data_IF_631947359537
#
_entry.id   IF_631947359537
#
_cell.length_a   1.000
_cell.length_b   1.000
_cell.length_c   1.000
_cell.angle_alpha   90.00
_cell.angle_beta   90.00
_cell.angle_gamma   90.00
#
_symmetry.space_group_name_H-M   'P 1'
#
loop_
_entity.id
_entity.type
_entity.pdbx_description
1 polymer ?
#
# COMPACT_ATOMS: atom_id res chain seq x y z
N UNK A 1 40.02 39.22 78.87
CA UNK A 1 38.97 38.01 79.52
C UNK A 1 37.98 37.85 78.18
N UNK A 2 38.03 36.86 77.37
CA UNK A 2 37.05 35.56 77.51
C UNK A 2 35.57 36.08 77.34
N UNK A 3 34.88 35.67 76.52
CA UNK A 3 34.74 34.43 75.49
C UNK A 3 33.49 34.28 74.97
N UNK A 4 33.55 34.36 73.71
CA UNK A 4 32.20 33.21 72.84
C UNK A 4 30.61 33.17 73.21
N UNK A 5 30.18 33.88 72.41
CA UNK A 5 28.40 33.45 72.60
C UNK A 5 27.51 34.05 71.00
N UNK A 6 27.49 32.67 69.77
CA UNK A 6 26.82 32.34 68.99
C UNK A 6 25.80 33.16 68.49
N UNK A 7 25.87 33.57 67.21
CA UNK A 7 25.37 34.10 66.36
C UNK A 7 24.46 33.19 65.48
N UNK A 8 23.38 32.95 65.90
CA UNK A 8 22.21 31.98 64.87
C UNK A 8 21.64 33.73 64.50
N UNK A 9 21.32 33.71 62.87
CA UNK A 9 20.39 34.62 62.08
C UNK A 9 19.33 33.78 61.47
N UNK A 10 18.29 33.97 62.05
CA UNK A 10 16.90 33.90 61.04
C UNK A 10 16.91 34.25 59.75
N UNK A 11 16.98 32.99 59.13
CA UNK A 11 16.85 32.86 57.38
C UNK A 11 15.22 32.85 57.29
N UNK A 12 14.52 34.17 56.42
CA UNK A 12 13.10 33.90 56.32
C UNK A 12 13.46 33.02 54.74
N UNK A 13 12.32 31.99 54.88
CA UNK A 13 12.10 31.10 53.83
C UNK A 13 11.23 31.57 53.28
N UNK A 14 11.58 31.63 51.58
CA UNK A 14 10.77 32.60 50.57
C UNK A 14 10.55 31.08 50.04
N UNK A 15 8.98 30.23 50.11
CA UNK A 15 8.69 29.51 49.15
C UNK A 15 8.34 30.00 47.95
N UNK A 16 8.99 29.63 46.69
CA UNK A 16 8.31 29.88 45.81
C UNK A 16 8.11 28.80 45.24
N UNK A 17 6.74 28.52 44.75
CA UNK A 17 6.10 27.68 44.34
C UNK A 17 6.43 27.58 43.00
N UNK A 18 6.96 26.23 42.29
CA UNK A 18 6.79 26.18 41.08
C UNK A 18 5.90 25.51 40.62
N UNK A 19 4.77 26.26 40.20
CA UNK A 19 3.57 25.62 38.67
C UNK A 19 4.36 24.79 38.00
N UNK A 20 4.91 23.69 38.08
CA UNK A 20 5.28 23.16 36.79
C UNK A 20 3.76 22.39 36.56
N UNK A 21 2.99 23.16 35.26
CA UNK A 21 1.95 22.94 34.66
C UNK A 21 2.41 21.78 33.39
N UNK A 22 1.63 21.17 32.99
CA UNK A 22 1.81 19.69 32.25
C UNK A 22 2.82 20.91 30.90
N UNK A 23 3.68 20.28 30.48
CA UNK A 23 4.04 21.08 29.02
C UNK A 23 3.32 20.32 27.84
N UNK A 24 2.14 20.46 27.36
CA UNK A 24 1.50 20.71 26.63
C UNK A 24 2.16 20.57 25.58
N UNK A 25 2.49 19.23 24.92
CA UNK A 25 3.38 18.93 23.44
C UNK A 25 2.49 19.74 22.31
N UNK A 26 2.85 21.02 21.60
CA UNK A 26 2.22 21.35 21.07
C UNK A 26 2.29 20.55 19.89
N UNK A 27 0.76 20.65 19.16
CA UNK A 27 0.36 18.88 18.25
C UNK A 27 1.10 19.27 17.12
N UNK A 28 1.95 18.11 17.02
CA UNK A 28 3.60 18.41 15.88
C UNK A 28 2.74 18.69 14.86
N UNK A 29 3.06 19.74 13.90
CA UNK A 29 2.14 20.42 12.90
C UNK A 29 1.97 19.39 11.88
N UNK A 30 0.61 18.91 11.50
CA UNK A 30 0.20 17.55 10.76
C UNK A 30 1.04 17.98 9.01
N UNK A 31 1.49 17.56 9.21
CA UNK A 31 2.59 17.56 7.49
C UNK A 31 1.42 17.49 6.58
N UNK A 32 1.50 18.25 5.80
CA UNK A 32 0.89 18.71 4.65
C UNK A 32 1.25 17.79 3.58
N UNK A 33 -0.07 16.89 3.49
CA UNK A 33 0.25 15.36 2.82
C UNK A 33 1.09 14.53 3.20
N UNK A 34 2.01 14.06 2.16
CA UNK A 34 2.35 12.31 2.65
C UNK A 34 3.58 12.58 3.45
N UNK A 35 4.24 13.49 3.62
CA UNK A 35 5.19 13.50 4.10
C UNK A 35 5.10 13.04 6.08
N UNK A 36 5.71 12.35 6.45
CA UNK A 36 5.88 11.68 7.36
C UNK A 36 4.00 10.53 7.66
N UNK A 37 4.07 9.99 6.35
CA UNK A 37 2.74 9.07 5.99
C UNK A 37 3.37 7.72 5.81
N UNK A 38 2.62 6.91 5.96
CA UNK A 38 2.53 5.68 5.52
C UNK A 38 1.16 5.65 4.46
N UNK A 39 1.40 5.39 2.96
CA UNK A 39 0.74 5.17 2.06
C UNK A 39 0.39 2.96 2.03
N UNK A 40 -0.64 2.96 2.23
CA UNK A 40 -1.09 1.68 1.75
C UNK A 40 -1.73 1.33 0.08
N UNK A 41 -0.87 0.18 -0.67
CA UNK A 41 -1.51 0.31 -2.06
C UNK A 41 -3.00 -1.06 -1.21
N UNK A 42 -3.69 -0.55 -2.40
CA UNK A 42 -5.15 -1.42 -2.64
C UNK A 42 -5.82 -1.50 -3.95
N UNK A 43 -5.98 -2.58 -4.10
CA UNK A 43 -6.43 -3.08 -5.67
C UNK A 43 -7.68 -2.67 -5.52
N UNK A 44 -8.56 -3.69 -4.51
CA UNK A 44 -10.03 -3.02 -4.85
C UNK A 44 -11.02 -3.96 -5.88
N UNK A 45 -10.26 -4.93 -6.13
CA UNK A 45 -10.73 -5.58 -7.65
C UNK A 45 -11.66 -6.83 -7.02
N UNK A 46 -11.45 -7.40 -6.07
CA UNK A 46 -11.96 -9.04 -5.32
C UNK A 46 -13.58 -8.57 -5.39
N UNK A 47 -14.22 -9.71 -6.16
CA UNK A 47 -15.36 -9.14 -6.16
C UNK A 47 -16.26 -10.54 -5.77
N UNK A 48 -17.77 -10.64 -5.37
CA UNK A 48 -18.74 -11.79 -5.54
C UNK A 48 -19.09 -12.01 -7.01
N UNK A 49 -19.77 -13.06 -7.28
CA UNK A 49 -20.14 -13.18 -8.15
C UNK A 49 -22.05 -12.29 -8.71
N UNK A 50 -21.71 -11.94 -9.74
CA UNK A 50 -22.71 -10.58 -10.57
C UNK A 50 -22.10 -9.33 -10.09
N UNK A 51 -20.73 -8.92 -9.48
CA UNK A 51 -20.64 -8.04 -8.99
C UNK A 51 -19.31 -7.43 -9.41
N UNK A 52 -19.23 -7.98 -10.55
CA UNK A 52 -17.95 -7.56 -12.00
C UNK A 52 -18.44 -7.95 -13.37
N UNK A 53 -18.14 -7.47 -14.33
CA UNK A 53 -18.61 -8.08 -15.26
C UNK A 53 -18.09 -9.54 -16.10
N UNK A 54 -19.00 -10.49 -16.61
CA UNK A 54 -18.88 -11.29 -16.53
C UNK A 54 -19.96 -12.26 -15.45
N UNK A 55 -20.27 -11.74 -14.92
CA UNK A 55 -21.25 -12.03 -13.49
C UNK A 55 -20.81 -13.30 -13.05
N UNK A 56 -19.26 -13.56 -12.82
CA UNK A 56 -18.63 -14.82 -12.30
C UNK A 56 -17.62 -14.04 -10.98
N UNK A 57 -17.00 -15.15 -10.41
CA UNK A 57 -16.01 -14.18 -9.13
C UNK A 57 -14.90 -13.12 -10.13
N UNK A 58 -14.36 -12.53 -9.47
CA UNK A 58 -13.60 -11.68 -9.71
C UNK A 58 -12.10 -11.60 -9.06
N UNK A 59 -10.99 -12.30 -9.14
CA UNK A 59 -9.88 -11.97 -8.24
C UNK A 59 -9.67 -12.90 -7.48
N UNK A 60 -11.01 -13.86 -6.97
CA UNK A 60 -11.39 -14.98 -6.11
C UNK A 60 -10.88 -15.81 -6.99
N UNK A 61 -11.99 -16.70 -7.45
CA UNK A 61 -11.89 -17.58 -8.24
C UNK A 61 -11.69 -17.23 -9.78
N UNK A 62 -11.19 -18.49 -10.81
CA UNK A 62 -10.92 -18.29 -11.81
C UNK A 62 -11.69 -20.14 -12.46
N UNK A 63 -12.37 -19.96 -13.89
CA UNK A 63 -12.76 -21.12 -14.60
C UNK A 63 -11.60 -21.73 -14.71
N UNK A 64 -11.83 -23.18 -14.25
CA UNK A 64 -10.66 -24.50 -14.40
C UNK A 64 -10.85 -25.08 -15.95
N UNK A 65 -9.86 -25.58 -16.84
CA UNK A 65 -9.46 -26.11 -17.53
C UNK A 65 -10.54 -27.39 -17.87
N UNK A 66 -10.45 -28.31 -16.75
CA UNK A 66 -11.21 -28.90 -16.55
C UNK A 66 -12.75 -29.21 -15.84
N UNK A 67 -13.63 -28.07 -15.88
CA UNK A 67 -14.57 -27.71 -15.27
C UNK A 67 -14.59 -27.34 -14.14
N UNK A 68 -15.31 -26.52 -13.18
CA UNK A 68 -15.31 -25.83 -11.90
C UNK A 68 -14.64 -24.58 -12.24
N UNK A 69 -14.31 -24.35 -10.68
CA UNK A 69 -13.82 -23.47 -10.19
C UNK A 69 -12.50 -23.41 -9.59
N UNK A 70 -11.67 -22.85 -9.92
CA UNK A 70 -10.23 -22.62 -8.95
C UNK A 70 -9.74 -21.63 -8.48
N UNK A 71 -9.42 -21.59 -7.07
CA UNK A 71 -9.20 -20.55 -6.35
C UNK A 71 -7.55 -19.50 -7.36
N UNK A 72 -7.51 -18.82 -7.66
CA UNK A 72 -6.44 -17.61 -7.77
C UNK A 72 -5.49 -16.94 -6.48
N UNK A 73 -5.70 -17.26 -5.15
CA UNK A 73 -4.72 -16.75 -4.11
C UNK A 73 -4.98 -17.36 -3.04
N UNK A 74 -3.56 -17.51 -2.78
CA UNK A 74 -2.46 -17.43 -1.55
C UNK A 74 -3.31 -17.53 -0.03
N UNK A 75 -3.40 -16.20 0.16
CA UNK A 75 -3.73 -15.95 1.12
C UNK A 75 -5.86 -15.87 1.13
N UNK A 76 -5.90 -16.73 2.28
CA UNK A 76 -7.37 -16.63 2.77
C UNK A 76 -7.83 -15.59 3.48
N UNK A 77 -8.85 -14.92 3.67
CA UNK A 77 -9.04 -13.67 4.18
C UNK A 77 -9.47 -13.95 5.01
N UNK A 78 -9.24 -13.64 6.54
CA UNK A 78 -9.94 -13.70 7.62
C UNK A 78 -11.14 -13.00 7.88
N UNK A 79 -12.11 -12.94 7.47
CA UNK A 79 -13.19 -11.90 7.43
C UNK A 79 -14.45 -12.16 8.87
N UNK A 80 -13.73 -13.05 9.41
CA UNK A 80 -14.60 -13.40 11.26
C UNK A 80 -15.31 -12.01 12.05
N UNK A 81 -14.41 -10.96 11.33
CA UNK A 81 -15.00 -9.66 12.26
C UNK A 81 -15.54 -8.53 11.24
N UNK A 82 -15.91 -9.01 9.88
CA UNK A 82 -16.60 -8.30 8.97
C UNK A 82 -17.70 -8.62 9.13
N UNK A 83 -19.24 -7.70 8.52
CA UNK A 83 -20.73 -7.79 8.83
C UNK A 83 -20.87 -8.91 7.44
N UNK A 84 -22.02 -9.07 7.39
CA UNK A 84 -22.75 -10.33 7.19
C UNK A 84 -22.81 -9.60 5.33
N UNK A 85 -23.35 -8.55 5.38
CA UNK A 85 -23.43 -7.71 4.16
C UNK A 85 -22.19 -7.51 3.24
N UNK A 86 -20.93 -7.67 4.09
CA UNK A 86 -19.35 -7.61 2.93
C UNK A 86 -19.16 -8.83 2.53
N UNK A 87 -19.91 -9.85 2.62
CA UNK A 87 -19.50 -11.26 2.28
C UNK A 87 -20.53 -12.06 1.66
N UNK A 88 -19.59 -12.83 0.70
CA UNK A 88 -20.43 -13.99 -0.01
C UNK A 88 -19.81 -15.43 0.29
N UNK A 89 -20.39 -16.41 0.42
CA UNK A 89 -20.62 -17.87 0.55
C UNK A 89 -19.66 -18.37 -1.07
N UNK A 90 -18.30 -19.08 -0.51
CA UNK A 90 -17.30 -19.28 -1.60
C UNK A 90 -17.73 -21.04 -1.68
N UNK A 91 -17.29 -21.50 -3.00
CA UNK A 91 -17.65 -23.30 -3.57
C UNK A 91 -17.30 -23.81 -2.60
N UNK A 92 -16.20 -23.39 -1.38
CA UNK A 92 -15.02 -24.48 -1.15
C UNK A 92 -15.94 -24.19 0.24
N UNK A 93 -15.87 -25.19 1.27
CA UNK A 93 -16.65 -25.71 2.69
C UNK A 93 -14.84 -25.87 3.52
N UNK A 94 -15.13 -25.66 5.21
CA UNK A 94 -14.32 -25.76 5.81
C UNK A 94 -14.56 -27.83 6.67
N UNK A 95 -14.12 -28.02 7.15
CA UNK A 95 -14.13 -29.05 7.73
C UNK A 95 -15.21 -29.57 8.19
N UNK A 96 -16.16 -28.67 9.32
CA UNK A 96 -17.58 -28.88 9.28
C UNK A 96 -18.39 -28.71 8.53
N UNK A 97 -18.07 -28.30 7.11
CA UNK A 97 -19.39 -28.51 6.08
C UNK A 97 -19.94 -27.31 5.55
N UNK A 98 -19.56 -26.14 6.19
CA UNK A 98 -19.69 -24.77 6.33
C UNK A 98 -19.11 -24.08 5.28
N UNK A 99 -20.36 -23.39 4.34
CA UNK A 99 -19.18 -22.35 3.01
C UNK A 99 -18.38 -21.79 4.00
N UNK A 100 -17.07 -21.42 3.01
CA UNK A 100 -15.86 -20.79 3.21
C UNK A 100 -16.30 -19.41 2.77
N UNK A 101 -16.14 -18.09 3.40
CA UNK A 101 -16.49 -16.77 3.07
C UNK A 101 -15.30 -16.03 2.50
N UNK A 102 -15.81 -15.10 1.73
CA UNK A 102 -14.80 -14.14 1.27
C UNK A 102 -15.32 -12.45 1.11
N UNK A 103 -15.07 -11.89 1.17
CA UNK A 103 -15.30 -10.47 0.58
C UNK A 103 -15.45 -9.63 -0.71
N UNK A 104 -16.47 -8.65 -0.76
CA UNK A 104 -16.31 -8.03 -2.18
C UNK A 104 -16.41 -6.80 -1.76
N UNK A 105 -15.40 -5.69 -2.53
CA UNK A 105 -14.42 -4.76 -2.73
C UNK A 105 -15.53 -3.85 -3.26
N UNK A 106 -17.25 -4.96 -3.89
CA UNK A 106 -18.01 -4.01 -4.35
C UNK A 106 -18.93 -3.03 -3.66
N UNK A 107 -18.67 -3.17 -2.42
CA UNK A 107 -19.72 -3.49 -0.94
C UNK A 107 -19.27 -1.94 0.27
N UNK A 108 -19.95 -1.10 0.27
CA UNK A 108 -19.55 -0.01 1.27
C UNK A 108 -19.24 -1.30 2.16
N UNK A 109 -19.76 -1.69 3.33
CA UNK A 109 -19.60 -2.02 4.15
C UNK A 109 -17.99 -3.07 4.40
N UNK A 110 -17.87 -3.62 3.36
CA UNK A 110 -16.01 -4.02 3.31
C UNK A 110 -15.44 -2.67 3.16
N UNK A 111 -15.21 -1.26 2.45
CA UNK A 111 -14.45 -0.59 2.30
C UNK A 111 -14.68 0.09 3.81
N UNK A 112 -15.51 0.63 4.50
CA UNK A 112 -16.00 0.64 5.47
C UNK A 112 -15.49 0.17 7.01
N UNK A 113 -15.03 -1.45 6.92
CA UNK A 113 -14.25 -1.97 7.28
C UNK A 113 -12.96 -2.12 7.33
N UNK A 114 -12.19 -2.00 6.16
CA UNK A 114 -10.95 -1.80 5.81
C UNK A 114 -10.27 -0.59 6.49
N UNK A 115 -11.22 0.65 6.01
CA UNK A 115 -10.74 2.40 6.50
C UNK A 115 -11.13 2.54 8.21
N UNK A 116 -12.01 1.17 8.52
CA UNK A 116 -11.81 1.39 10.19
C UNK A 116 -10.14 0.64 10.93
N UNK A 117 -10.13 -0.21 10.26
CA UNK A 117 -9.15 -1.17 10.62
C UNK A 117 -7.59 -0.24 10.53
N UNK A 118 -7.79 0.12 9.17
CA UNK A 118 -6.77 1.62 9.07
C UNK A 118 -6.47 2.36 10.37
N UNK A 119 -8.06 3.17 10.53
CA UNK A 119 -7.63 4.05 11.49
C UNK A 119 -7.18 3.46 12.64
N UNK A 120 -8.05 1.95 12.88
CA UNK A 120 -7.14 1.87 14.56
C UNK A 120 -5.76 1.47 14.59
N UNK A 121 -5.18 1.23 13.48
CA UNK A 121 -3.76 1.25 13.23
C UNK A 121 -3.00 1.81 12.97
N UNK A 122 -3.67 3.82 13.22
CA UNK A 122 -3.16 4.31 12.90
C UNK A 122 -2.23 5.16 11.05
N UNK A 123 -3.00 4.40 10.02
CA UNK A 123 -3.00 4.47 8.56
C UNK A 123 -3.82 5.35 8.30
N UNK A 124 -3.63 6.01 7.32
CA UNK A 124 -4.30 7.37 7.01
C UNK A 124 -4.84 7.33 5.43
N UNK A 125 -3.40 6.71 4.66
CA UNK A 125 -3.43 7.09 3.02
C UNK A 125 -3.17 5.93 2.70
N UNK A 126 -4.85 5.42 1.33
CA UNK A 126 -4.88 4.90 0.71
C UNK A 126 -4.52 4.91 -0.61
N UNK A 127 -3.96 4.25 -1.53
CA UNK A 127 -3.61 4.22 -2.92
C UNK A 127 -4.38 2.89 -3.39
N UNK A 128 -5.37 3.98 -4.42
CA UNK A 128 -6.36 2.92 -4.61
C UNK A 128 -5.90 2.43 -6.53
N UNK A 129 -5.80 1.61 -6.81
CA UNK A 129 -5.89 0.84 -7.93
C UNK A 129 -6.94 1.58 -8.72
N UNK A 130 -6.14 2.28 -10.26
CA UNK A 130 -7.46 2.18 -10.54
C UNK A 130 -6.79 2.02 -12.16
N UNK A 131 -6.85 0.68 -13.26
CA UNK A 131 -6.36 -0.25 -14.12
C UNK A 131 -6.71 0.55 -15.36
N UNK A 132 -5.83 1.32 -15.96
CA UNK A 132 -5.85 2.32 -17.33
C UNK A 132 -6.16 0.89 -18.42
N UNK A 133 -6.02 -0.28 -18.33
CA UNK A 133 -6.77 -1.15 -19.04
C UNK A 133 -8.20 -1.53 -18.84
N UNK A 134 -9.00 -1.08 -17.97
CA UNK A 134 -10.10 -0.95 -17.69
C UNK A 134 -10.80 0.22 -18.30
N UNK A 135 -10.17 1.25 -18.52
CA UNK A 135 -10.82 2.43 -19.48
C UNK A 135 -11.66 1.99 -20.36
N UNK A 136 -13.12 2.76 -20.92
CA UNK A 136 -13.66 2.51 -22.03
C UNK A 136 -14.07 0.88 -21.94
N UNK A 137 -13.50 0.42 -20.93
CA UNK A 137 -14.61 -1.11 -20.95
C UNK A 137 -15.80 -1.19 -19.91
N UNK A 138 -16.54 -2.01 -19.53
CA UNK A 138 -17.36 -2.72 -18.46
C UNK A 138 -16.60 -2.16 -16.72
N UNK A 139 -15.12 -2.81 -17.13
CA UNK A 139 -14.34 -3.07 -15.97
C UNK A 139 -14.64 -1.45 -15.03
N UNK A 140 -14.24 -0.54 -16.00
CA UNK A 140 -14.39 1.07 -15.59
C UNK A 140 -15.86 1.52 -14.56
N UNK A 141 -16.98 0.69 -14.75
CA UNK A 141 -17.94 0.97 -13.84
C UNK A 141 -17.36 0.87 -12.75
N UNK A 142 -17.16 -0.62 -12.33
CA UNK A 142 -16.63 -0.92 -11.31
C UNK A 142 -15.28 -0.66 -10.49
N UNK A 143 -14.57 0.01 -11.15
CA UNK A 143 -13.11 0.84 -10.99
C UNK A 143 -14.02 2.36 -10.54
N UNK A 144 -14.90 2.88 -11.20
CA UNK A 144 -15.67 3.88 -10.65
C UNK A 144 -16.49 3.98 -9.14
N UNK A 145 -16.92 3.00 -9.10
CA UNK A 145 -17.75 2.29 -8.00
C UNK A 145 -17.12 2.06 -6.61
N UNK A 146 -15.77 1.34 -6.62
CA UNK A 146 -14.95 1.18 -5.94
C UNK A 146 -14.62 2.37 -5.24
N UNK A 147 -14.17 3.54 -6.12
CA UNK A 147 -13.21 4.65 -6.11
C UNK A 147 -14.55 5.51 -4.72
N UNK A 148 -15.62 5.50 -5.52
CA UNK A 148 -16.78 6.25 -4.70
C UNK A 148 -17.21 5.41 -2.79
N UNK A 149 -16.97 4.19 -3.28
CA UNK A 149 -16.74 3.61 -1.89
C UNK A 149 -15.89 4.42 -1.13
N UNK A 150 -14.87 4.07 -1.45
CA UNK A 150 -13.32 4.13 -0.71
C UNK A 150 -13.74 5.49 -0.13
N UNK A 151 -13.61 6.91 -1.24
CA UNK A 151 -13.55 8.05 -1.01
C UNK A 151 -15.30 8.24 0.20
N UNK A 152 -16.27 7.54 0.28
CA UNK A 152 -17.01 7.44 1.72
C UNK A 152 -16.15 7.24 2.77
N UNK A 153 -15.90 6.34 2.42
CA UNK A 153 -15.48 5.09 3.78
C UNK A 153 -14.35 6.09 4.40
N UNK A 154 -13.42 6.32 3.69
CA UNK A 154 -12.42 7.65 3.89
C UNK A 154 -12.69 8.93 4.52
N UNK A 155 -14.34 9.54 4.07
CA UNK A 155 -14.46 10.58 4.63
C UNK A 155 -15.26 10.38 6.25
N UNK A 156 -15.65 9.26 6.15
CA UNK A 156 -16.50 8.57 7.56
C UNK A 156 -15.38 8.24 8.44
N UNK A 157 -14.62 7.85 8.40
CA UNK A 157 -13.07 6.96 8.98
C UNK A 157 -11.81 7.89 8.90
N UNK A 158 -12.05 8.97 8.61
CA UNK A 158 -10.69 10.08 8.49
C UNK A 158 -9.70 9.73 8.09
N UNK A 159 -10.07 9.09 6.48
CA UNK A 159 -8.46 8.73 5.91
C UNK A 159 -8.58 9.67 4.54
N UNK A 160 -7.94 9.40 3.88
CA UNK A 160 -7.31 9.91 2.68
C UNK A 160 -7.24 8.91 1.25
N UNK A 161 -8.04 9.14 0.08
CA UNK A 161 -7.36 8.01 -1.09
C UNK A 161 -7.17 8.76 -2.13
N UNK A 162 -6.22 8.09 -2.74
CA UNK A 162 -5.59 8.83 -4.17
C UNK A 162 -5.21 7.31 -5.00
N UNK A 163 -5.62 7.38 -6.33
CA UNK A 163 -5.32 6.74 -7.40
C UNK A 163 -4.40 6.52 -7.88
N UNK A 164 -3.64 5.33 -8.31
CA UNK A 164 -2.72 5.10 -8.96
C UNK A 164 -3.27 4.43 -10.27
N UNK A 165 -2.75 4.92 -11.82
CA UNK A 165 -3.16 4.78 -13.05
C UNK A 165 -2.32 3.51 -13.53
N UNK A 166 -2.32 2.27 -13.16
CA UNK A 166 -1.80 1.07 -13.41
C UNK A 166 -1.56 1.28 -15.37
N UNK A 167 -0.74 1.08 -15.42
CA UNK A 167 -0.29 1.36 -16.97
C UNK A 167 0.00 -0.26 -17.35
N UNK A 168 0.07 -1.19 -16.51
CA UNK A 168 0.15 -2.63 -17.17
C UNK A 168 -0.68 -2.81 -18.65
N UNK A 169 -0.16 -3.92 -19.51
CA UNK A 169 -0.77 -4.20 -20.18
C UNK A 169 -1.50 -3.13 -21.12
N UNK A 170 -1.81 -1.83 -20.71
CA UNK A 170 -2.31 -0.65 -21.37
C UNK A 170 -2.16 -0.17 -22.68
N UNK A 171 -2.42 -0.15 -23.91
CA UNK A 171 -1.99 0.45 -25.30
C UNK A 171 -1.30 1.58 -24.83
N UNK A 172 0.00 2.32 -25.21
CA UNK A 172 0.15 4.06 -25.06
C UNK A 172 -0.91 4.52 -26.08
N UNK A 173 -1.11 4.48 -27.26
CA UNK A 173 -1.51 5.29 -27.94
C UNK A 173 -3.36 5.50 -27.15
N UNK A 174 -3.12 4.83 -26.00
CA UNK A 174 -4.37 5.41 -25.45
C UNK A 174 -4.41 6.22 -24.35
N UNK A 175 -3.28 6.95 -24.35
CA UNK A 175 -2.67 7.47 -23.13
C UNK A 175 -3.95 8.62 -22.61
N UNK A 176 -4.22 8.67 -23.87
CA UNK A 176 -5.19 9.97 -23.87
C UNK A 176 -6.54 10.09 -23.06
N UNK A 177 -7.01 8.51 -23.31
CA UNK A 177 -8.21 8.46 -22.11
C UNK A 177 -8.06 8.12 -20.59
N UNK A 178 -6.32 8.47 -20.26
CA UNK A 178 -6.24 8.55 -18.44
C UNK A 178 -6.13 9.72 -18.69
N UNK A 179 -5.86 10.67 -19.12
CA UNK A 179 -5.99 12.27 -19.36
C UNK A 179 -7.63 12.30 -19.32
N UNK A 180 -8.42 12.39 -19.85
CA UNK A 180 -9.70 12.49 -20.24
C UNK A 180 -10.39 11.85 -18.74
N UNK A 181 -10.14 10.80 -18.18
CA UNK A 181 -10.58 10.20 -17.31
C UNK A 181 -10.27 11.23 -15.57
N UNK A 182 -8.92 11.61 -15.76
CA UNK A 182 -8.56 12.38 -14.89
C UNK A 182 -9.19 13.84 -15.24
N UNK A 183 -9.63 14.54 -16.00
CA UNK A 183 -10.08 15.62 -16.71
C UNK A 183 -11.64 15.38 -16.11
N UNK A 184 -12.22 14.60 -16.28
CA UNK A 184 -13.83 14.19 -15.62
C UNK A 184 -13.95 14.21 -14.55
N UNK A 185 -12.77 13.36 -13.38
CA UNK A 185 -13.03 13.65 -11.89
C UNK A 185 -12.70 14.54 -11.32
N UNK A 186 -11.85 15.80 -12.10
CA UNK A 186 -11.45 17.26 -11.04
C UNK A 186 -12.69 17.68 -11.85
N UNK A 187 -13.68 17.90 -13.17
CA UNK A 187 -14.85 18.07 -13.44
C UNK A 187 -15.63 17.97 -12.33
N UNK A 188 -15.83 16.83 -11.97
CA UNK A 188 -17.16 16.50 -11.11
C UNK A 188 -16.51 16.61 -9.93
N UNK A 189 -15.24 17.90 -8.98
CA UNK A 189 -15.04 17.95 -7.85
C UNK A 189 -13.91 17.04 -6.98
N UNK A 190 -14.33 15.59 -7.90
CA UNK A 190 -13.61 14.57 -6.69
C UNK A 190 -12.10 14.85 -5.97
N UNK A 191 -10.98 15.68 -7.26
CA UNK A 191 -10.20 16.00 -6.55
C UNK A 191 -9.83 16.83 -5.41
N UNK A 192 -11.17 17.55 -5.15
CA UNK A 192 -11.25 18.96 -4.35
C UNK A 192 -11.98 18.32 -3.17
N UNK A 193 -11.80 17.02 -3.18
CA UNK A 193 -12.95 16.83 -1.92
C UNK A 193 -12.05 16.02 -0.50
N UNK A 194 -12.01 16.93 0.98
CA UNK A 194 -10.93 16.36 1.84
C UNK A 194 -10.53 15.09 1.91
N UNK A 195 -11.53 14.16 1.37
CA UNK A 195 -10.68 12.81 1.84
C UNK A 195 -10.16 12.38 0.61
N UNK A 196 -9.88 13.34 -0.72
CA UNK A 196 -8.47 12.85 -1.73
C UNK A 196 -7.23 13.71 -0.88
N UNK A 197 -6.43 12.19 -1.25
CA UNK A 197 -5.05 12.80 -0.86
C UNK A 197 -4.10 14.15 -1.51
N UNK A 198 -3.64 14.78 -0.86
CA UNK A 198 -3.44 15.71 -1.04
C UNK A 198 -1.54 15.93 -1.03
N UNK A 199 -0.68 16.77 -1.33
CA UNK A 199 0.77 17.12 -1.13
C UNK A 199 1.27 18.74 -2.01
N UNK A 200 1.87 19.01 -0.45
CA UNK A 200 1.96 20.26 -0.80
C UNK A 200 0.81 21.43 -1.54
N UNK A 201 -0.83 21.42 -1.04
CA UNK A 201 -1.34 21.89 -1.56
C UNK A 201 -2.31 21.10 -2.70
N UNK A 202 -2.04 20.23 -3.04
CA UNK A 202 -2.53 19.72 -4.69
C UNK A 202 -2.37 18.47 -4.09
N UNK A 203 -4.00 17.83 -5.15
CA UNK A 203 -4.31 16.43 -5.44
C UNK A 203 -2.98 15.60 -6.16
N UNK A 204 -3.06 14.23 -5.48
CA UNK A 204 -1.94 13.45 -5.56
C UNK A 204 -2.87 12.74 -6.65
N UNK A 205 -2.30 12.41 -7.59
CA UNK A 205 -2.18 11.25 -8.58
C UNK A 205 -1.12 10.74 -9.31
N UNK A 206 -0.95 8.98 -9.06
CA UNK A 206 0.10 8.04 -9.36
C UNK A 206 -0.37 7.73 -10.62
N UNK A 207 1.01 6.95 -11.54
CA UNK A 207 1.08 6.64 -12.49
C UNK A 207 2.28 5.20 -12.52
N UNK A 208 1.94 3.99 -12.37
CA UNK A 208 2.26 2.89 -12.03
C UNK A 208 3.10 2.21 -13.09
N UNK A 209 4.44 2.09 -13.17
CA UNK A 209 4.77 0.83 -14.58
C UNK A 209 5.64 2.24 -15.76
N UNK A 210 5.75 3.41 -14.85
CA UNK A 210 6.71 4.66 -15.99
C UNK A 210 8.14 3.52 -15.85
N UNK A 211 7.93 3.86 -17.83
CA UNK A 211 9.16 3.74 -18.00
C UNK A 211 9.83 2.07 -17.12
N UNK A 212 9.33 1.12 -17.11
CA UNK A 212 9.66 -0.02 -16.63
C UNK A 212 9.83 -1.98 -18.28
N UNK A 213 10.57 -1.78 -18.41
CA UNK A 213 10.56 -2.68 -18.84
C UNK A 213 9.46 -3.86 -19.03
N UNK A 214 9.09 -3.71 -20.37
CA UNK A 214 7.83 -4.73 -20.60
C UNK A 214 6.27 -3.89 -20.14
N UNK A 215 6.67 -2.75 -19.82
CA UNK A 215 5.41 -1.89 -19.62
C UNK A 215 5.54 -1.15 -21.16
N UNK A 216 4.49 -1.41 -21.49
CA UNK A 216 4.32 -0.61 -23.21
C UNK A 216 4.35 0.37 -23.35
N UNK A 217 4.96 1.52 -22.79
CA UNK A 217 5.50 2.57 -22.68
C UNK A 217 6.53 3.28 -23.47
N UNK A 218 6.62 4.04 -24.33
CA UNK A 218 7.60 4.95 -24.58
C UNK A 218 7.62 5.93 -24.44
N UNK A 219 9.31 6.67 -24.54
CA UNK A 219 9.18 8.26 -23.46
C UNK A 219 8.62 9.07 -24.33
N UNK A 220 8.35 9.59 -26.07
CA UNK A 220 7.20 10.25 -26.19
C UNK A 220 6.26 10.19 -25.49
N UNK A 221 5.30 8.79 -25.55
CA UNK A 221 4.41 8.54 -25.31
C UNK A 221 4.19 8.99 -23.04
N UNK A 222 5.12 8.50 -22.94
CA UNK A 222 4.99 9.12 -21.32
C UNK A 222 4.94 10.54 -21.23
N UNK A 223 5.98 11.68 -22.13
CA UNK A 223 5.78 12.36 -21.86
C UNK A 223 4.57 13.32 -22.15
N UNK A 224 4.13 12.48 -23.21
CA UNK A 224 2.81 13.17 -23.54
C UNK A 224 1.45 13.07 -22.57
N UNK A 225 1.42 11.91 -21.83
CA UNK A 225 0.59 11.59 -21.08
C UNK A 225 0.95 12.74 -19.78
N UNK A 226 1.81 12.95 -19.68
CA UNK A 226 2.36 13.56 -18.03
C UNK A 226 1.72 15.28 -18.56
N UNK A 227 2.10 15.56 -19.72
CA UNK A 227 2.06 16.87 -19.94
C UNK A 227 0.07 17.07 -20.41
N UNK A 228 -0.09 15.82 -20.81
CA UNK A 228 -1.74 16.09 -20.70
C UNK A 228 -2.25 15.78 -19.51
N UNK A 229 -1.67 15.30 -18.45
CA UNK A 229 -2.31 15.36 -16.81
C UNK A 229 -1.93 16.92 -16.40
N UNK A 230 -0.62 17.22 -16.41
CA UNK A 230 -0.06 18.92 -16.11
C UNK A 230 -1.53 19.87 -16.50
N UNK A 231 -1.87 19.76 -17.72
CA UNK A 231 -2.94 20.79 -18.16
C UNK A 231 -4.24 20.73 -17.87
N UNK A 232 -4.52 19.43 -17.24
CA UNK A 232 -5.65 19.24 -15.99
C UNK A 232 -5.87 20.80 -14.90
N UNK A 233 -4.41 21.09 -14.67
CA UNK A 233 -3.96 22.09 -13.40
C UNK A 233 -3.09 21.71 -12.53
N UNK A 234 -2.86 22.38 -11.36
CA UNK A 234 -2.47 21.88 -10.22
C UNK A 234 -2.93 20.11 -10.02
N UNK A 235 -1.35 19.52 -9.85
CA UNK A 235 -1.31 17.96 -9.69
C UNK A 235 -0.33 17.93 -9.02
N UNK A 236 -0.18 17.29 -7.77
CA UNK A 236 1.03 16.30 -7.36
C UNK A 236 1.27 14.92 -8.10
N UNK A 237 2.31 14.84 -8.93
CA UNK A 237 2.36 13.41 -9.80
C UNK A 237 3.18 12.77 -9.42
N UNK A 238 2.50 11.82 -8.86
CA UNK A 238 3.28 10.56 -8.50
C UNK A 238 3.69 9.45 -9.33
N UNK A 239 5.22 9.33 -9.87
CA UNK A 239 5.51 7.87 -10.74
C UNK A 239 6.21 6.69 -9.77
N UNK A 240 4.88 5.50 -9.65
CA UNK A 240 5.64 4.06 -9.75
C UNK A 240 6.43 3.69 -10.67
N UNK A 241 7.99 3.63 -10.34
CA UNK A 241 8.71 3.38 -11.28
C UNK A 241 9.54 2.20 -11.01
N UNK A 242 10.03 1.34 -12.42
CA UNK A 242 11.58 0.55 -11.87
C UNK A 242 12.21 0.56 -11.07
N UNK A 243 12.64 -0.09 -9.88
CA UNK A 243 13.75 0.43 -8.83
C UNK A 243 14.81 0.96 -9.51
N UNK A 244 15.21 0.80 -10.93
CA UNK A 244 16.80 0.96 -11.50
C UNK A 244 16.57 2.50 -12.13
N UNK A 245 15.66 3.00 -12.12
CA UNK A 245 15.17 4.60 -12.26
C UNK A 245 16.22 5.37 -12.70
N UNK A 246 16.72 5.53 -11.72
CA UNK A 246 18.44 6.60 -11.66
C UNK A 246 19.59 6.39 -12.38
N UNK A 247 19.76 4.67 -12.62
CA UNK A 247 20.19 4.35 -13.52
C UNK A 247 20.22 4.07 -15.01
N UNK A 248 19.35 4.50 -15.66
CA UNK A 248 18.77 3.57 -16.81
C UNK A 248 19.07 1.87 -16.49
N UNK A 249 18.78 1.43 -15.93
CA UNK A 249 19.14 0.26 -16.15
C UNK A 249 18.61 -1.16 -15.59
N UNK A 250 19.03 -2.56 -15.41
CA UNK A 250 18.10 -3.23 -15.31
C UNK A 250 16.49 -3.48 -15.50
N UNK A 251 15.53 -2.81 -14.81
CA UNK A 251 14.43 -3.09 -15.16
C UNK A 251 13.78 -1.88 -15.79
N UNK A 252 14.45 -0.98 -15.36
CA UNK A 252 14.51 0.74 -16.43
C UNK A 252 14.86 0.12 -18.00
N UNK A 253 13.53 1.04 -18.38
CA UNK A 253 14.28 1.46 -19.88
C UNK A 253 15.10 2.37 -20.14
N UNK A 254 16.07 1.89 -20.75
CA UNK A 254 17.50 2.92 -21.47
C UNK A 254 17.75 4.23 -21.96
N UNK A 255 16.94 4.28 -22.63
CA UNK A 255 16.34 5.52 -23.41
C UNK A 255 17.30 6.91 -22.32
N UNK A 256 18.06 8.13 -22.97
CA UNK A 256 18.21 8.97 -22.47
C UNK A 256 17.00 10.39 -21.70
N UNK A 257 15.98 9.98 -22.37
CA UNK A 257 14.62 10.73 -22.41
C UNK A 257 14.47 10.21 -20.70
N UNK A 258 14.08 9.24 -20.70
CA UNK A 258 13.65 9.07 -19.56
C UNK A 258 14.05 9.37 -18.03
N UNK A 259 15.71 9.72 -18.30
CA UNK A 259 16.27 10.13 -17.21
C UNK A 259 15.64 11.68 -16.71
N UNK A 260 15.27 12.44 -18.35
CA UNK A 260 14.61 13.74 -17.87
C UNK A 260 12.73 13.52 -17.42
N UNK A 261 12.16 12.57 -17.94
CA UNK A 261 10.98 12.07 -17.22
C UNK A 261 10.88 11.58 -15.69
N UNK A 262 11.96 10.85 -15.45
CA UNK A 262 11.91 10.90 -13.94
C UNK A 262 11.83 11.86 -13.56
N UNK A 263 13.12 12.56 -13.60
CA UNK A 263 13.04 13.95 -12.50
C UNK A 263 12.35 14.76 -12.82
N UNK A 264 11.19 14.92 -13.81
CA UNK A 264 10.00 15.75 -13.96
C UNK A 264 8.54 15.34 -13.12
N UNK A 265 9.05 14.10 -12.31
CA UNK A 265 7.96 14.02 -11.30
C UNK A 265 7.95 14.50 -9.71
N UNK A 266 7.15 14.84 -9.27
CA UNK A 266 6.62 15.14 -7.82
C UNK A 266 7.57 14.38 -6.69
N UNK A 267 6.93 12.92 -7.11
CA UNK A 267 7.16 12.02 -6.28
C UNK A 267 7.19 10.71 -6.98
N UNK A 268 9.18 10.04 -6.98
CA UNK A 268 9.32 9.04 -7.41
C UNK A 268 8.84 8.05 -6.66
N UNK A 269 8.61 6.71 -6.94
CA UNK A 269 8.10 5.27 -5.94
C UNK A 269 8.91 4.52 -6.75
N UNK A 270 9.78 3.82 -6.50
CA UNK A 270 10.39 2.70 -6.99
C UNK A 270 9.94 1.21 -6.27
N UNK A 271 9.28 0.59 -7.66
CA UNK A 271 9.23 -0.46 -7.00
C UNK A 271 10.31 -1.81 -6.89
N UNK A 272 10.15 -2.44 -5.60
CA UNK A 272 11.17 -3.32 -5.44
C UNK A 272 11.40 -4.73 -5.20
N UNK A 273 9.64 -4.55 -5.31
CA UNK A 273 9.12 -6.48 -5.64
C UNK A 273 9.38 -7.28 -6.28
N UNK A 274 10.26 -8.53 -6.04
CA UNK A 274 11.20 -9.35 -6.87
C UNK A 274 12.73 -9.18 -7.03
N UNK A 275 13.14 -8.13 -6.48
CA UNK A 275 14.61 -7.55 -6.24
C UNK A 275 15.01 -7.95 -4.88
N UNK A 276 14.64 -8.85 -4.31
CA UNK A 276 15.03 -9.33 -3.26
C UNK A 276 14.14 -10.13 -2.77
N UNK A 277 14.57 -11.27 -1.73
CA UNK A 277 13.59 -12.07 -0.71
C UNK A 277 13.91 -12.61 0.46
N UNK A 278 14.88 -11.86 1.18
CA UNK A 278 15.21 -11.95 2.45
C UNK A 278 15.82 -10.31 2.87
N UNK A 279 16.40 -10.37 4.29
CA UNK A 279 16.84 -9.41 4.87
C UNK A 279 18.40 -8.30 4.14
N UNK A 280 19.25 -9.37 3.68
CA UNK A 280 20.33 -9.99 3.07
C UNK A 280 20.40 -8.78 1.98
N UNK A 281 19.35 -9.20 1.07
CA UNK A 281 18.83 -8.43 0.01
C UNK A 281 18.32 -7.31 0.08
N UNK A 282 17.92 -6.83 1.11
CA UNK A 282 17.37 -5.55 1.25
C UNK A 282 18.30 -4.36 1.72
N UNK A 283 19.38 -5.45 2.38
CA UNK A 283 20.62 -4.37 3.01
C UNK A 283 21.51 -3.95 2.16
N UNK A 284 21.37 -5.30 0.51
CA UNK A 284 21.97 -4.67 -0.37
C UNK A 284 21.32 -3.60 -1.19
N UNK A 285 20.13 -3.70 -0.98
CA UNK A 285 19.19 -3.01 -2.38
C UNK A 285 19.15 -1.64 -1.31
N UNK A 286 19.29 -1.12 -0.18
CA UNK A 286 19.41 -0.42 0.54
C UNK A 286 20.43 0.64 0.18
N UNK A 287 21.87 -0.27 0.45
CA UNK A 287 22.93 0.87 -0.51
C UNK A 287 23.00 0.59 -1.89
N UNK A 288 22.92 0.24 -2.28
CA UNK A 288 22.60 0.37 -3.74
C UNK A 288 21.76 0.95 -4.85
N UNK A 289 20.43 1.22 -4.02
CA UNK A 289 19.43 1.76 -4.72
C UNK A 289 18.97 2.72 -3.77
N UNK A 290 18.51 2.21 -2.79
CA UNK A 290 17.78 3.49 -1.64
C UNK A 290 18.12 4.79 -1.61
N UNK A 291 20.18 4.27 -1.01
CA UNK A 291 20.55 5.86 -0.56
C UNK A 291 21.24 6.59 -1.78
N UNK A 292 21.33 5.84 -2.81
CA UNK A 292 21.67 7.13 -4.05
C UNK A 292 20.49 7.65 -4.51
N UNK A 293 19.31 6.98 -4.49
CA UNK A 293 17.69 7.87 -5.14
C UNK A 293 17.67 8.81 -4.23
N UNK A 294 17.83 8.48 -2.60
CA UNK A 294 17.07 9.42 -1.47
C UNK A 294 18.33 10.77 -1.84
N UNK A 295 19.68 10.35 -2.08
CA UNK A 295 20.64 11.37 -2.41
C UNK A 295 19.99 12.46 -3.77
N UNK A 296 19.80 11.98 -4.54
CA UNK A 296 19.43 12.55 -6.24
C UNK A 296 18.09 13.23 -5.69
N UNK A 297 17.21 12.53 -5.25
CA UNK A 297 15.62 12.99 -5.06
C UNK A 297 15.99 14.44 -4.16
N UNK A 298 16.42 14.35 -2.78
CA UNK A 298 17.16 15.46 -2.32
C UNK A 298 17.55 16.51 -2.74
N UNK A 299 18.51 16.45 -3.23
CA UNK A 299 19.15 17.17 -4.57
C UNK A 299 18.10 18.42 -5.40
N UNK A 300 17.15 17.38 -5.66
CA UNK A 300 16.21 17.87 -6.66
C UNK A 300 15.11 18.68 -6.14
N UNK A 301 14.70 18.05 -4.87
CA UNK A 301 13.39 18.05 -4.39
C UNK A 301 12.37 17.62 -4.51
N UNK A 302 12.54 16.42 -4.92
CA UNK A 302 11.73 15.26 -5.86
C UNK A 302 11.52 14.23 -4.40
N UNK A 303 10.13 14.16 -3.88
CA UNK A 303 9.79 13.33 -3.00
C UNK A 303 10.27 11.95 -3.28
N UNK A 304 10.97 10.94 -2.36
CA UNK A 304 11.15 9.53 -2.59
C UNK A 304 10.12 9.04 -1.79
N UNK A 305 9.34 7.82 -2.39
CA UNK A 305 8.25 7.12 -1.28
C UNK A 305 8.73 5.81 -1.77
N UNK A 306 9.82 4.77 -0.54
CA UNK A 306 9.90 3.91 -1.58
C UNK A 306 8.89 2.65 -0.91
N UNK A 307 8.82 1.39 -1.32
CA UNK A 307 8.06 0.26 -0.93
C UNK A 307 8.67 -0.61 -0.40
N UNK A 308 7.85 -1.11 0.96
CA UNK A 308 7.95 -2.27 2.04
C UNK A 308 6.90 -3.53 1.86
N UNK A 309 7.57 -5.01 1.63
CA UNK A 309 6.04 -5.40 2.11
C UNK A 309 6.63 -6.89 2.51
N UNK A 310 5.27 -7.68 3.07
CA UNK A 310 5.03 -8.53 4.39
C UNK A 310 5.84 -9.64 3.88
N UNK A 311 5.49 -10.37 2.82
CA UNK A 311 6.07 -11.71 1.65
C UNK A 311 5.30 -11.94 0.86
N UNK A 312 5.69 -13.02 0.14
CA UNK A 312 5.21 -13.03 -1.22
C UNK A 312 4.57 -14.23 -1.45
N UNK A 313 3.56 -15.15 -2.04
CA UNK A 313 3.12 -16.26 -2.31
C UNK A 313 2.31 -15.88 -3.10
N UNK A 314 2.43 -16.32 -4.49
CA UNK A 314 1.28 -16.12 -6.20
C UNK A 314 1.27 -18.40 -6.77
N UNK A 315 0.96 -18.78 -5.85
CA UNK A 315 0.98 -19.96 -6.62
C UNK A 315 -0.29 -20.20 -6.94
N UNK A 316 -0.97 -20.09 -6.74
CA UNK A 316 -2.56 -20.39 -7.18
C UNK A 316 -2.95 -19.45 -8.38
N UNK A 317 -2.60 -18.08 -8.57
CA UNK A 317 -2.47 -17.42 -9.57
C UNK A 317 -1.36 -18.01 -10.47
N UNK A 318 -0.17 -18.12 -10.30
CA UNK A 318 0.84 -18.38 -11.26
C UNK A 318 -0.28 -20.09 -11.66
N UNK A 319 -0.08 -21.13 -11.05
CA UNK A 319 -0.73 -22.15 -11.55
C UNK A 319 -1.92 -21.71 -12.72
N UNK A 320 -3.38 -20.88 -12.00
CA UNK A 320 -3.96 -20.72 -13.00
C UNK A 320 -3.35 -20.01 -14.61
N UNK A 321 -2.20 -19.27 -14.19
CA UNK A 321 -1.48 -18.80 -15.46
C UNK A 321 -0.63 -20.08 -16.42
N UNK A 322 -0.51 -21.36 -16.11
CA UNK A 322 -0.14 -22.81 -16.52
C UNK A 322 1.28 -22.57 -16.26
N UNK A 323 1.81 -21.61 -15.07
CA UNK A 323 3.03 -21.73 -14.53
C UNK A 323 3.02 -22.17 -12.89
N UNK A 324 4.39 -22.51 -12.33
CA UNK A 324 4.76 -22.84 -11.66
C UNK A 324 5.61 -22.49 -10.46
N UNK A 325 5.26 -22.19 -9.18
CA UNK A 325 5.63 -21.45 -8.03
C UNK A 325 6.11 -22.01 -6.62
N UNK A 326 6.55 -21.55 -5.62
CA UNK A 326 6.41 -22.28 -4.17
C UNK A 326 5.69 -21.45 -3.63
N UNK A 327 4.80 -21.98 -3.11
CA UNK A 327 4.02 -21.30 -1.19
C UNK A 327 4.96 -20.69 -0.84
N UNK A 328 4.68 -19.95 -0.16
CA UNK A 328 5.47 -18.91 0.70
C UNK A 328 6.79 -18.21 0.45
N UNK A 329 6.78 -18.34 -1.70
CA UNK A 329 8.17 -18.10 -2.04
C UNK A 329 9.33 -16.82 -1.04
N UNK A 330 8.53 -15.96 -0.69
CA UNK A 330 8.73 -14.95 -0.24
C UNK A 330 8.60 -14.98 1.37
N UNK A 331 9.33 -15.86 2.86
CA UNK A 331 8.93 -16.06 3.99
C UNK A 331 8.58 -14.47 4.96
N UNK A 332 7.49 -14.40 5.22
CA UNK A 332 7.20 -13.13 6.21
C UNK A 332 8.07 -13.16 7.55
N UNK A 333 8.57 -14.69 7.71
CA UNK A 333 9.41 -14.42 8.79
C UNK A 333 9.13 -13.90 10.62
N UNK A 334 7.60 -14.15 10.46
CA UNK A 334 6.90 -13.39 11.56
C UNK A 334 7.03 -12.00 11.23
N UNK A 335 6.91 -11.20 10.47
CA UNK A 335 7.02 -10.07 10.22
C UNK A 335 8.50 -9.39 10.21
N UNK A 336 9.30 -10.22 10.75
CA UNK A 336 10.85 -9.71 10.69
C UNK A 336 11.25 -9.19 9.28
N UNK A 337 11.13 -9.59 8.30
CA UNK A 337 11.50 -9.18 7.03
C UNK A 337 10.41 -8.13 6.54
N UNK A 338 9.15 -7.72 6.98
CA UNK A 338 8.68 -6.50 6.82
C UNK A 338 9.44 -5.27 7.54
N UNK A 339 9.74 -6.01 9.06
CA UNK A 339 10.29 -4.86 10.06
C UNK A 339 11.71 -4.39 9.63
N UNK A 340 12.64 -5.29 8.95
CA UNK A 340 13.90 -5.06 8.40
C UNK A 340 14.19 -3.99 7.46
N UNK A 341 13.66 -4.28 6.68
CA UNK A 341 12.85 -2.51 5.37
C UNK A 341 12.29 -2.05 6.06
N UNK A 342 11.39 -1.83 6.83
CA UNK A 342 11.06 -0.52 7.15
C UNK A 342 11.95 0.35 8.44
N UNK A 343 12.58 -0.54 8.89
CA UNK A 343 13.88 0.05 9.49
C UNK A 343 14.99 0.78 8.76
N UNK A 344 15.37 -0.01 7.75
CA UNK A 344 16.36 0.39 6.55
C UNK A 344 16.12 1.44 6.12
N UNK A 345 14.91 1.66 5.89
CA UNK A 345 14.19 2.83 5.08
C UNK A 345 14.03 4.01 5.86
N UNK A 346 13.86 4.29 7.20
CA UNK A 346 13.58 5.03 8.08
C UNK A 346 14.57 5.38 8.25
N UNK A 347 15.62 4.62 8.81
CA UNK A 347 16.98 4.51 9.27
C UNK A 347 17.68 5.30 8.35
N UNK A 348 17.47 5.07 6.72
CA UNK A 348 18.22 6.53 5.74
C UNK A 348 17.64 7.40 5.67
N UNK A 349 16.54 8.07 6.86
CA UNK A 349 15.71 8.87 6.25
C UNK A 349 14.71 9.25 5.46
N UNK A 350 14.28 8.12 4.93
CA UNK A 350 13.23 8.37 4.49
C UNK A 350 11.99 9.03 4.95
N UNK A 351 11.04 9.14 4.48
CA UNK A 351 9.50 10.36 5.19
C UNK A 351 9.23 10.39 4.51
N UNK A 352 8.42 9.60 3.73
CA UNK A 352 6.99 8.59 2.79
C UNK A 352 7.35 7.48 2.48
N UNK A 353 6.73 6.42 3.01
CA UNK A 353 6.72 4.72 2.74
C UNK A 353 5.31 4.35 2.10
N UNK A 354 5.21 3.31 1.49
CA UNK A 354 4.20 2.67 0.74
C UNK A 354 4.24 0.88 1.41
N UNK A 355 3.22 0.67 1.70
CA UNK A 355 3.38 -0.53 2.17
C UNK A 355 2.79 -1.49 0.87
N UNK A 356 3.27 -2.27 0.60
CA UNK A 356 2.63 -3.24 -0.85
C UNK A 356 1.76 -4.31 -0.09
N UNK A 357 0.94 -4.85 0.09
CA UNK A 357 -0.36 -3.75 -0.12
C UNK A 357 -1.09 -4.27 1.09
N UNK A 358 -2.26 -3.61 1.07
CA UNK A 358 -3.55 -3.90 2.33
C UNK A 358 -4.57 -4.96 2.05
N UNK A 359 -4.64 -5.82 0.36
CA UNK A 359 -5.88 -6.43 0.16
C UNK A 359 -5.03 -7.35 -1.31
N UNK A 360 -4.13 -7.06 -1.45
CA UNK A 360 -3.30 -8.14 -2.57
C UNK A 360 -2.95 -9.61 -1.96
N UNK A 361 -4.53 -10.58 -1.97
CA UNK A 361 -4.56 -11.48 -1.29
C UNK A 361 -3.61 -12.87 -2.79
N UNK A 362 -3.71 -12.08 -3.77
CA UNK A 362 -3.43 -13.28 -4.62
C UNK A 362 -1.72 -13.30 -5.30
N UNK A 363 -1.25 -12.08 -4.88
CA UNK A 363 0.48 -12.36 -4.55
C UNK A 363 0.73 -12.40 -3.25
N UNK A 364 -0.06 -12.41 -1.91
CA UNK A 364 0.44 -12.81 -0.91
C UNK A 364 0.90 -11.73 -0.23
N UNK A 365 0.69 -10.26 -0.94
CA UNK A 365 1.40 -9.05 0.09
C UNK A 365 0.36 -8.53 0.61
N UNK A 366 -0.57 -8.41 0.84
CA UNK A 366 -1.75 -8.56 1.85
C UNK A 366 -1.35 -8.50 3.27
N UNK A 367 -1.68 -6.81 4.00
CA UNK A 367 -1.64 -6.79 5.29
C UNK A 367 -2.73 -7.20 6.47
N UNK A 368 -4.17 -6.88 5.57
CA UNK A 368 -5.24 -7.34 5.92
C UNK A 368 -5.11 -8.98 6.98
N UNK A 369 -6.24 -9.25 7.84
CA UNK A 369 -5.69 -10.22 8.39
C UNK A 369 -6.72 -11.59 7.32
N UNK A 370 -5.55 -12.98 7.58
CA UNK A 370 -5.90 -13.82 6.62
C UNK A 370 -5.84 -14.89 7.78
N UNK A 371 -6.27 -16.00 7.15
CA UNK A 371 -6.51 -17.55 8.35
C UNK A 371 -5.57 -17.85 9.03
N UNK A 372 -5.16 -18.47 10.23
CA UNK A 372 -4.13 -19.39 10.78
C UNK A 372 -4.69 -20.40 10.03
N UNK A 373 -5.51 -21.04 10.41
CA UNK A 373 -6.22 -22.68 9.82
C UNK A 373 -6.98 -22.86 8.51
N UNK A 374 -6.01 -22.72 7.22
CA UNK A 374 -6.82 -22.84 5.89
C UNK A 374 -7.38 -24.00 5.86
N UNK A 375 -8.39 -24.33 5.55
CA UNK A 375 -8.91 -25.77 5.19
C UNK A 375 -8.58 -25.99 3.48
N UNK A 376 -7.56 -27.59 3.63
CA UNK A 376 -7.48 -27.92 2.29
C UNK A 376 -8.86 -28.68 1.97
N UNK A 377 -9.06 -28.11 0.82
CA UNK A 377 -10.10 -28.29 0.31
C UNK A 377 -10.12 -29.97 -0.26
N UNK A 378 -11.11 -31.42 0.04
CA UNK A 378 -10.67 -32.63 -0.57
C UNK A 378 -10.49 -32.21 -2.30
N UNK A 379 -9.27 -32.86 -2.64
CA UNK A 379 -9.02 -32.71 -3.72
C UNK A 379 -9.88 -33.22 -5.57
N UNK A 380 -10.79 -33.65 -4.81
CA UNK A 380 -11.36 -34.17 -5.95
C UNK A 380 -12.50 -32.67 -6.78
N UNK A 381 -11.70 -32.18 -7.86
CA UNK A 381 -11.96 -31.43 -8.43
C UNK A 381 -11.74 -29.89 -8.01
N UNK A 382 -10.27 -29.02 -8.92
CA UNK A 382 -10.14 -27.67 -8.87
C UNK A 382 -9.37 -26.93 -7.21
N UNK A 383 -9.33 -27.69 -6.43
CA UNK A 383 -8.24 -27.09 -4.75
C UNK A 383 -7.35 -26.71 -5.18
N UNK A 384 -6.83 -25.68 -4.07
CA UNK A 384 -5.47 -24.65 -4.36
C UNK A 384 -4.86 -24.99 -2.87
N UNK A 385 -3.61 -24.11 -3.21
CA UNK A 385 -3.01 -23.96 -1.89
C UNK A 385 -2.65 -23.24 -1.32
N UNK A 386 -3.16 -23.05 -0.03
CA UNK A 386 -3.45 -21.69 1.35
C UNK A 386 -2.13 -21.62 2.00
N UNK A 387 -1.49 -20.33 1.79
CA UNK A 387 -0.86 -20.12 3.30
C UNK A 387 -1.15 -19.61 4.35
N UNK A 388 -0.74 -20.67 5.19
CA UNK A 388 -1.36 -20.35 6.81
C UNK A 388 -0.81 -19.41 7.43
N UNK A 389 -1.55 -18.30 8.40
CA UNK A 389 -1.16 -17.01 9.20
C UNK A 389 -0.01 -17.83 9.72
N UNK A 390 0.27 -18.88 10.12
CA UNK A 390 1.62 -19.89 11.13
C UNK A 390 2.74 -20.60 10.34
N UNK A 391 2.56 -20.19 9.31
CA UNK A 391 3.24 -20.97 7.76
C UNK A 391 5.12 -20.94 8.04
N UNK A 392 5.36 -19.54 9.00
CA UNK A 392 6.75 -19.48 9.26
C UNK A 392 7.25 -19.61 10.68
N UNK A 393 6.00 -20.77 11.68
CA UNK A 393 6.54 -21.30 12.87
C UNK A 393 5.98 -20.06 14.02
N UNK A 394 4.92 -19.13 13.58
CA UNK A 394 4.63 -18.02 14.59
C UNK A 394 2.67 -17.75 14.53
N UNK A 395 2.75 -17.55 15.82
CA UNK A 395 0.91 -17.41 15.58
C UNK A 395 0.79 -15.39 15.80
N UNK A 396 0.91 -14.57 15.05
CA UNK A 396 0.59 -13.28 15.28
C UNK A 396 -1.13 -13.25 15.19
N UNK A 397 -1.24 -12.03 15.49
CA UNK A 397 -2.91 -12.39 16.07
C UNK A 397 -3.13 -12.01 14.27
N UNK A 398 -4.69 -11.92 14.14
CA UNK A 398 -5.45 -11.78 12.53
C UNK A 398 -4.90 -10.13 12.32
N UNK A 399 -4.74 -9.08 13.24
CA UNK A 399 -4.56 -7.89 12.91
C UNK A 399 -3.27 -7.80 13.04
N UNK A 400 -1.94 -8.79 12.62
CA UNK A 400 -0.69 -8.55 13.07
C UNK A 400 0.30 -7.75 12.20
N UNK A 401 -0.18 -8.19 10.79
CA UNK A 401 0.65 -6.96 9.96
C UNK A 401 0.10 -5.66 9.74
N UNK A 402 -1.34 -5.57 9.92
CA UNK A 402 -1.93 -4.20 10.13
C UNK A 402 -1.06 -3.63 11.63
N UNK A 403 -1.00 -4.30 12.65
CA UNK A 403 -0.03 -3.84 14.05
C UNK A 403 1.48 -2.83 13.47
N UNK A 404 1.82 -4.16 12.41
CA UNK A 404 3.20 -3.78 12.69
C UNK A 404 3.25 -2.73 11.20
N UNK A 405 2.22 -2.60 10.45
CA UNK A 405 2.33 -1.22 9.26
C UNK A 405 2.13 -0.41 10.56
N UNK A 406 0.74 0.00 11.07
CA UNK A 406 0.99 1.03 12.14
C UNK A 406 2.12 1.39 12.90
N UNK A 407 2.57 0.36 13.82
CA UNK A 407 3.98 0.97 14.44
C UNK A 407 5.03 1.37 13.40
N UNK A 408 5.24 0.86 12.00
CA UNK A 408 5.89 1.56 11.02
C UNK A 408 5.67 2.87 10.55
N UNK A 409 4.38 3.21 10.36
CA UNK A 409 3.95 4.33 10.32
C UNK A 409 4.13 5.56 11.46
N UNK A 410 4.33 4.64 13.02
CA UNK A 410 4.23 6.05 14.15
C UNK A 410 5.99 6.38 13.86
N UNK A 411 6.73 5.24 13.42
CA UNK A 411 8.54 5.33 13.39
C UNK A 411 8.88 5.63 12.26
N UNK A 412 8.06 6.35 10.88
CA UNK A 412 8.33 6.94 9.54
C UNK A 412 7.93 8.17 10.34
N UNK A 413 6.97 9.19 11.09
CA UNK A 413 6.69 10.40 11.87
C UNK A 413 7.55 10.66 13.35
N UNK A 414 8.42 9.64 13.82
CA UNK A 414 9.60 9.65 14.29
C UNK A 414 10.79 9.81 13.76
N UNK A 415 10.78 9.43 12.58
CA UNK A 415 12.13 9.43 11.83
C UNK A 415 13.04 7.35 12.65
N UNK A 416 12.44 7.43 13.41
CA UNK A 416 13.38 6.05 14.05
C UNK A 416 11.80 4.98 14.51
N UNK A 417 12.74 3.84 14.52
CA UNK A 417 12.04 2.40 14.31
C UNK A 417 12.46 1.85 16.18
N UNK A 418 11.77 1.40 16.68
CA UNK A 418 12.53 0.49 17.87
C UNK A 418 12.83 -0.72 17.43
N UNK A 419 13.38 -1.45 18.43
CA UNK A 419 14.02 -3.29 18.07
C UNK A 419 12.65 -3.68 17.16
N UNK A 420 13.41 -4.82 16.83
CA UNK A 420 12.16 -5.57 16.53
C UNK A 420 11.38 -6.03 17.16
N UNK A 421 9.70 -6.07 17.26
CA UNK A 421 9.15 -6.60 18.04
C UNK A 421 9.06 -8.27 18.47
#
# INVERSE_FOLDING_TARGET
MTTTGIAARLRRGLLLACCLGPLATAPAARAEGLDGRMVVGYQGWFACPGEAPGGGWFHWFAPHRGGGLEPTFDLWPDVSAMPAEALCDTPLRDASGKPMRVYSAQRAATLETHFRWMRQHGLHSMLLARFASALGTPLQAMADRTLDLALAAAASQEGQVFIVYDLTGFPQDRYREVVEDLRRMRAAGLLDRPAWQHHRGRPVVSLFGLGTVGIGFDAAHAKALLDGLRAIGPLTVMGGVAADWRTLTGASRREPEWAAIYRSLDIISPWPIGAYADEAGADAFLRSHVLPDLAETRRLGIGYLPVAWPGFSATNLKRHDGRSGPLNQIPRRCGAFYWHQARNLIGAGVRMMQTANLDEFDEGTAILPYLRDVPRPSAADAGGAFLSRAADGCDLPPDGYLRLAGQVARGLQAGSLPPAP
#
